data_IF_309683979479
#
_entry.id   IF_309683979479
#
_cell.length_a   1.000
_cell.length_b   1.000
_cell.length_c   1.000
_cell.angle_alpha   90.00
_cell.angle_beta   90.00
_cell.angle_gamma   90.00
#
_symmetry.space_group_name_H-M   'P 1'
#
loop_
_entity.id
_entity.type
_entity.pdbx_description
1 polymer ?
#
# COMPACT_ATOMS: atom_id res chain seq x y z
N UNK A 1 12.48 -60.28 -10.70
CA UNK A 1 12.05 -59.16 -11.00
C UNK A 1 10.37 -58.70 -11.07
N UNK A 2 9.94 -59.46 -11.05
CA UNK A 2 8.22 -59.06 -11.23
C UNK A 2 7.93 -58.47 -10.02
N UNK A 3 8.01 -58.37 -8.87
CA UNK A 3 7.38 -58.28 -7.47
C UNK A 3 7.38 -56.94 -7.44
N UNK A 4 8.27 -55.97 -7.83
CA UNK A 4 8.68 -54.69 -7.41
C UNK A 4 7.96 -53.54 -8.68
N UNK A 5 7.25 -54.41 -9.64
CA UNK A 5 6.57 -53.46 -10.42
C UNK A 5 4.59 -53.74 -9.73
N UNK A 6 4.25 -54.57 -9.13
CA UNK A 6 3.09 -54.48 -8.55
C UNK A 6 3.09 -53.80 -7.50
N UNK A 7 3.77 -53.71 -7.15
CA UNK A 7 3.63 -51.31 -6.35
C UNK A 7 3.95 -50.58 -6.59
N UNK A 8 4.55 -50.08 -7.70
CA UNK A 8 4.93 -49.23 -8.10
C UNK A 8 3.96 -48.38 -9.20
N UNK A 9 3.13 -49.30 -9.42
CA UNK A 9 2.00 -48.98 -10.36
C UNK A 9 0.82 -48.22 -9.61
N UNK A 10 0.03 -48.95 -8.69
CA UNK A 10 -0.59 -48.41 -7.95
C UNK A 10 -0.30 -47.12 -6.78
N UNK A 11 0.88 -47.30 -6.33
CA UNK A 11 1.83 -45.90 -6.57
C UNK A 11 1.53 -44.73 -7.70
N UNK A 12 2.19 -45.33 -8.63
CA UNK A 12 1.93 -43.99 -9.68
C UNK A 12 0.53 -43.72 -10.30
N UNK A 13 -0.42 -44.61 -10.09
CA UNK A 13 -1.93 -44.43 -10.33
C UNK A 13 -2.59 -43.41 -9.06
N UNK A 14 -2.13 -43.13 -7.72
CA UNK A 14 -2.47 -42.56 -6.66
C UNK A 14 -2.19 -41.41 -7.30
N UNK A 15 -0.49 -41.34 -7.94
CA UNK A 15 0.14 -39.62 -7.52
C UNK A 15 -0.34 -39.31 -9.02
N UNK A 16 -0.94 -39.38 -9.96
CA UNK A 16 -1.90 -39.43 -11.11
C UNK A 16 -3.03 -38.68 -10.63
N UNK A 17 -4.22 -39.45 -10.32
CA UNK A 17 -5.06 -38.84 -9.62
C UNK A 17 -4.94 -37.83 -8.07
N UNK A 18 -4.08 -37.84 -7.33
CA UNK A 18 -3.45 -36.25 -6.78
C UNK A 18 -3.67 -35.32 -7.80
N UNK A 19 -2.60 -35.93 -8.68
CA UNK A 19 -2.40 -34.41 -9.72
C UNK A 19 -3.25 -34.41 -10.62
N UNK A 20 -4.45 -34.97 -11.24
CA UNK A 20 -5.35 -34.55 -11.70
C UNK A 20 -6.74 -33.73 -10.47
N UNK A 21 -6.66 -34.31 -9.50
CA UNK A 21 -7.54 -33.54 -8.45
C UNK A 21 -6.71 -32.43 -8.35
N UNK A 22 -5.85 -32.11 -8.19
CA UNK A 22 -4.52 -30.85 -7.79
C UNK A 22 -5.16 -29.76 -8.89
N UNK A 23 -5.06 -30.44 -10.00
CA UNK A 23 -5.18 -29.79 -11.84
C UNK A 23 -6.30 -28.97 -11.55
N UNK A 24 -7.28 -30.51 -11.10
CA UNK A 24 -9.49 -29.74 -11.19
C UNK A 24 -8.95 -28.53 -9.68
N UNK A 25 -8.68 -28.88 -9.20
CA UNK A 25 -9.36 -27.91 -7.75
C UNK A 25 -8.45 -26.04 -8.34
N UNK A 26 -7.15 -26.90 -8.85
CA UNK A 26 -6.40 -25.40 -9.74
C UNK A 26 -7.20 -24.55 -10.41
N UNK A 27 -7.75 -25.55 -11.69
CA UNK A 27 -8.54 -24.66 -12.38
C UNK A 27 -9.66 -24.55 -12.18
N UNK A 28 -10.64 -24.84 -10.75
CA UNK A 28 -11.29 -24.19 -10.28
C UNK A 28 -11.70 -22.88 -9.59
N UNK A 29 -10.05 -22.93 -9.12
CA UNK A 29 -9.66 -21.20 -8.44
C UNK A 29 -9.20 -20.50 -9.17
N UNK A 30 -9.11 -20.43 -10.50
CA UNK A 30 -8.64 -19.65 -11.24
C UNK A 30 -9.90 -19.42 -12.59
N UNK A 31 -11.01 -20.06 -12.11
CA UNK A 31 -12.55 -20.06 -13.34
C UNK A 31 -12.82 -18.85 -13.01
N UNK A 32 -13.49 -17.58 -13.54
CA UNK A 32 -14.98 -17.03 -13.22
C UNK A 32 -16.05 -17.02 -13.55
N UNK A 33 -17.23 -17.42 -12.50
CA UNK A 33 -18.49 -17.83 -12.45
C UNK A 33 -19.63 -17.28 -13.44
N UNK A 34 -18.77 -17.56 -14.77
CA UNK A 34 -19.18 -17.58 -15.99
C UNK A 34 -20.33 -18.58 -16.09
N UNK A 35 -21.65 -18.37 -16.27
CA UNK A 35 -22.66 -18.99 -16.95
C UNK A 35 -22.44 -19.99 -18.11
N UNK A 36 -23.29 -20.91 -18.42
CA UNK A 36 -23.28 -21.52 -19.65
C UNK A 36 -23.60 -20.20 -20.86
N UNK A 37 -24.77 -19.77 -20.68
CA UNK A 37 -25.12 -19.04 -21.95
C UNK A 37 -24.10 -17.88 -21.66
N UNK A 38 -23.21 -17.10 -21.39
CA UNK A 38 -22.22 -16.33 -21.17
C UNK A 38 -20.96 -16.73 -22.05
N UNK A 39 -20.69 -18.15 -21.62
CA UNK A 39 -19.55 -18.97 -22.28
C UNK A 39 -19.63 -18.86 -24.03
N UNK A 40 -20.88 -19.32 -24.04
CA UNK A 40 -21.67 -19.50 -25.50
C UNK A 40 -22.16 -18.24 -25.90
N UNK A 41 -21.95 -17.42 -25.52
CA UNK A 41 -21.91 -15.40 -26.31
C UNK A 41 -20.61 -15.69 -26.47
N UNK A 42 -19.55 -15.80 -25.28
CA UNK A 42 -17.88 -15.29 -25.72
C UNK A 42 -17.53 -16.38 -27.01
N UNK A 43 -17.72 -17.76 -26.79
CA UNK A 43 -17.72 -18.69 -28.25
C UNK A 43 -18.43 -18.09 -29.63
N UNK A 44 -19.11 -17.44 -29.45
CA UNK A 44 -19.71 -16.91 -30.63
C UNK A 44 -19.56 -15.61 -31.15
N UNK A 45 -18.64 -15.00 -29.62
CA UNK A 45 -18.54 -13.17 -30.29
C UNK A 45 -16.54 -12.94 -30.05
N UNK A 46 -15.91 -14.01 -30.23
CA UNK A 46 -14.32 -13.96 -30.38
C UNK A 46 -13.47 -13.40 -31.79
N UNK A 47 -14.53 -12.77 -32.82
CA UNK A 47 -14.09 -12.00 -33.38
C UNK A 47 -14.61 -10.62 -33.82
N UNK A 48 -15.10 -10.51 -32.61
CA UNK A 48 -16.09 -9.21 -32.56
C UNK A 48 -14.58 -7.84 -31.43
N UNK A 49 -14.49 -6.70 -31.98
CA UNK A 49 -13.18 -6.09 -31.30
C UNK A 49 -13.97 -5.10 -30.61
N UNK A 50 -13.81 -4.94 -29.52
CA UNK A 50 -15.11 -4.20 -28.49
C UNK A 50 -14.08 -3.35 -28.17
N UNK A 51 -14.46 -1.94 -28.04
CA UNK A 51 -13.51 -0.43 -27.91
C UNK A 51 -13.83 0.04 -26.54
N UNK A 52 -12.73 0.16 -25.64
CA UNK A 52 -12.68 0.26 -24.79
C UNK A 52 -11.80 1.85 -24.28
N UNK A 53 -12.72 2.45 -23.87
CA UNK A 53 -11.25 3.84 -23.38
C UNK A 53 -10.72 3.88 -22.28
N UNK A 54 -9.54 3.96 -22.13
CA UNK A 54 -9.05 3.81 -20.84
C UNK A 54 -8.03 4.87 -20.61
N UNK A 55 -8.10 5.96 -19.42
CA UNK A 55 -7.65 6.80 -18.79
C UNK A 55 -6.06 6.75 -18.76
N UNK A 56 -5.35 7.43 -19.44
CA UNK A 56 -4.00 7.04 -19.89
C UNK A 56 -3.26 8.03 -19.44
N UNK A 57 -3.11 8.52 -18.42
CA UNK A 57 -2.40 9.96 -17.56
C UNK A 57 -2.45 9.75 -16.32
N UNK A 58 -3.06 8.71 -15.45
CA UNK A 58 -2.60 8.28 -14.20
C UNK A 58 -1.64 7.96 -13.97
N UNK A 59 -0.63 7.90 -12.83
CA UNK A 59 0.50 7.31 -12.45
C UNK A 59 0.53 5.79 -11.82
N UNK A 60 0.84 4.85 -12.46
CA UNK A 60 1.11 3.62 -11.82
C UNK A 60 -0.37 2.75 -12.60
N UNK A 61 -1.60 3.55 -12.78
CA UNK A 61 -2.83 2.92 -13.21
C UNK A 61 -3.02 3.13 -14.71
N UNK A 62 -2.65 4.10 -15.29
CA UNK A 62 -2.57 4.37 -16.83
C UNK A 62 -1.79 5.29 -16.90
N UNK A 63 -0.04 5.03 -17.77
CA UNK A 63 0.84 5.52 -18.39
C UNK A 63 1.10 5.53 -19.74
N UNK A 64 1.17 5.85 -20.69
CA UNK A 64 2.11 5.68 -21.86
C UNK A 64 1.56 3.68 -22.31
N UNK A 65 0.33 4.00 -22.34
CA UNK A 65 -0.77 2.49 -22.79
C UNK A 65 -0.15 1.54 -21.69
N UNK A 66 0.49 1.54 -20.84
CA UNK A 66 0.56 0.17 -19.57
C UNK A 66 0.18 1.06 -17.69
N UNK A 67 0.11 -0.06 -17.38
CA UNK A 67 -0.70 0.29 -15.55
C UNK A 67 -1.78 -0.85 -15.49
N UNK A 68 -1.89 -0.53 -14.01
CA UNK A 68 -2.94 -1.49 -13.87
C UNK A 68 -4.07 -1.73 -14.87
N UNK A 69 -4.61 0.08 -15.19
CA UNK A 69 -5.68 -0.78 -16.07
C UNK A 69 -5.83 -1.22 -17.53
N UNK A 70 -4.44 -1.43 -18.31
CA UNK A 70 -3.69 -1.98 -18.97
C UNK A 70 -4.09 -3.57 -18.46
N UNK A 71 -3.76 -4.23 -17.24
CA UNK A 71 -3.57 -5.21 -17.00
C UNK A 71 -4.78 -6.04 -16.57
N UNK A 72 -5.70 -4.96 -16.07
CA UNK A 72 -7.01 -5.43 -16.05
C UNK A 72 -7.59 -5.83 -17.25
N UNK A 73 -7.46 -5.30 -17.91
CA UNK A 73 -7.72 -5.84 -19.53
C UNK A 73 -7.33 -7.25 -20.05
N UNK A 74 -5.99 -7.52 -19.68
CA UNK A 74 -5.00 -8.27 -19.99
C UNK A 74 -5.50 -9.58 -19.64
N UNK A 75 -5.62 -8.92 -18.16
CA UNK A 75 -6.48 -10.42 -17.79
C UNK A 75 -7.86 -10.83 -18.22
N UNK A 76 -8.81 -9.93 -18.36
CA UNK A 76 -10.22 -10.16 -19.22
C UNK A 76 -9.79 -11.07 -20.69
N UNK A 77 -9.03 -10.73 -21.39
CA UNK A 77 -8.93 -11.24 -22.34
C UNK A 77 -8.28 -12.64 -22.20
N UNK A 78 -7.69 -12.87 -21.04
CA UNK A 78 -6.75 -14.07 -21.01
C UNK A 78 -8.13 -14.99 -20.35
N UNK A 79 -8.67 -14.38 -19.61
CA UNK A 79 -9.94 -15.54 -19.20
C UNK A 79 -10.74 -15.47 -20.32
N UNK A 80 -11.15 -14.82 -21.38
CA UNK A 80 -12.43 -14.47 -21.74
C UNK A 80 -11.93 -14.61 -23.12
N UNK A 81 -11.24 -14.87 -24.06
CA UNK A 81 -10.71 -14.67 -25.37
C UNK A 81 -11.27 -13.94 -26.23
N UNK A 82 -11.91 -12.99 -25.60
CA UNK A 82 -12.32 -11.73 -25.90
C UNK A 82 -11.07 -10.93 -26.61
N UNK A 83 -11.72 -10.10 -27.80
CA UNK A 83 -10.79 -9.15 -28.04
C UNK A 83 -10.98 -7.49 -27.90
N UNK A 84 -10.32 -6.47 -27.25
CA UNK A 84 -10.41 -5.07 -26.93
C UNK A 84 -9.43 -4.61 -27.42
N UNK A 85 -10.50 -3.38 -28.39
CA UNK A 85 -9.61 -2.27 -28.68
C UNK A 85 -8.92 -0.89 -27.96
N UNK A 86 -7.99 -1.12 -27.02
CA UNK A 86 -8.18 -0.04 -25.96
C UNK A 86 -7.35 1.21 -26.29
N UNK A 87 -8.49 2.48 -26.14
CA UNK A 87 -8.53 3.58 -26.75
C UNK A 87 -7.85 4.48 -25.16
N UNK A 88 -6.54 4.85 -25.34
CA UNK A 88 -5.69 5.72 -24.55
C UNK A 88 -6.52 7.03 -24.95
N UNK A 89 -7.29 7.47 -23.75
CA UNK A 89 -7.60 8.73 -23.52
C UNK A 89 -7.30 9.51 -22.61
N UNK A 90 -7.22 11.12 -22.26
CA UNK A 90 -5.88 12.14 -21.79
C UNK A 90 -7.06 12.75 -20.30
N UNK A 91 -8.84 12.63 -20.54
CA UNK A 91 -9.55 12.92 -20.20
C UNK A 91 -11.07 12.13 -19.88
N UNK A 92 -11.50 12.29 -18.90
CA UNK A 92 -12.58 11.51 -18.67
C UNK A 92 -13.70 11.91 -19.68
N UNK A 93 -13.86 13.31 -20.00
CA UNK A 93 -14.84 13.67 -21.34
C UNK A 93 -14.30 13.80 -22.27
N UNK A 94 -12.93 12.93 -22.57
CA UNK A 94 -13.08 12.22 -24.25
C UNK A 94 -13.73 10.97 -24.38
N UNK A 95 -14.15 10.38 -23.46
CA UNK A 95 -14.75 9.09 -23.58
C UNK A 95 -15.69 8.96 -24.54
N UNK A 96 -15.48 8.05 -25.12
CA UNK A 96 -16.77 7.68 -26.39
C UNK A 96 -17.19 6.37 -26.57
N UNK A 97 -16.49 5.64 -26.08
CA UNK A 97 -17.02 4.20 -25.97
C UNK A 97 -18.07 3.33 -24.98
N UNK A 98 -18.48 2.90 -25.32
CA UNK A 98 -19.82 2.16 -24.09
C UNK A 98 -18.91 1.71 -22.84
N UNK A 99 -17.58 1.32 -23.31
CA UNK A 99 -16.77 0.78 -21.99
C UNK A 99 -15.81 1.70 -21.68
N UNK A 100 -15.56 2.40 -20.00
CA UNK A 100 -14.65 2.73 -20.38
C UNK A 100 -13.68 3.12 -18.44
N UNK A 101 -12.83 2.88 -18.74
CA UNK A 101 -12.05 3.44 -17.61
C UNK A 101 -11.94 5.04 -17.46
N UNK A 102 -12.71 5.72 -16.07
CA UNK A 102 -12.36 6.89 -15.94
C UNK A 102 -12.42 7.42 -14.71
N UNK A 103 -12.20 8.90 -14.42
CA UNK A 103 -12.78 9.46 -13.17
C UNK A 103 -14.21 10.07 -13.13
N UNK A 104 -14.95 9.60 -12.21
CA UNK A 104 -16.49 9.93 -12.05
C UNK A 104 -16.06 11.78 -11.18
N UNK A 105 -16.59 12.89 -11.65
CA UNK A 105 -17.26 13.92 -11.21
C UNK A 105 -17.70 13.58 -10.01
N UNK A 106 -17.06 14.59 -8.51
CA UNK A 106 -17.43 14.39 -7.50
C UNK A 106 -19.59 15.00 -7.40
N UNK A 107 -19.99 15.62 -8.11
CA UNK A 107 -21.27 15.55 -8.50
C UNK A 107 -22.21 14.37 -8.73
N UNK A 108 -21.22 13.22 -9.82
CA UNK A 108 -21.69 12.19 -10.21
C UNK A 108 -22.21 11.22 -9.23
N UNK A 109 -22.92 10.65 -9.13
CA UNK A 109 -22.93 9.12 -8.32
C UNK A 109 -22.76 8.14 -8.59
N UNK A 110 -22.03 7.20 -8.43
CA UNK A 110 -21.52 5.44 -8.48
C UNK A 110 -22.70 4.80 -9.18
N UNK A 111 -23.31 5.12 -9.96
CA UNK A 111 -24.51 4.04 -10.35
C UNK A 111 -24.12 2.21 -10.96
N UNK A 112 -25.38 2.18 -10.77
CA UNK A 112 -24.76 0.18 -10.93
C UNK A 112 -24.44 -0.62 -12.32
N UNK A 113 -23.54 0.03 -13.19
CA UNK A 113 -23.01 0.36 -14.06
C UNK A 113 -21.65 1.00 -14.06
N UNK A 114 -21.16 1.36 -12.97
CA UNK A 114 -20.33 1.89 -12.45
C UNK A 114 -19.24 1.06 -11.43
N UNK A 115 -18.53 0.22 -12.00
CA UNK A 115 -17.45 -0.67 -10.52
C UNK A 115 -16.38 0.15 -10.15
N UNK A 116 -16.26 0.53 -9.47
CA UNK A 116 -15.15 1.56 -8.45
C UNK A 116 -14.14 0.08 -8.57
N UNK A 117 -12.81 1.00 -8.92
CA UNK A 117 -11.36 0.30 -9.31
C UNK A 117 -10.81 0.74 -7.81
N UNK A 118 -10.81 2.02 -7.29
CA UNK A 118 -10.28 2.91 -6.47
C UNK A 118 -10.61 4.35 -6.37
N UNK A 119 -10.31 4.74 -4.93
CA UNK A 119 -10.96 5.89 -4.25
C UNK A 119 -9.37 6.47 -4.02
N UNK A 120 -9.05 7.55 -4.76
CA UNK A 120 -7.21 8.83 -4.67
C UNK A 120 -7.84 9.89 -3.92
N UNK A 121 -7.30 9.61 -2.87
CA UNK A 121 -7.48 10.65 -1.40
C UNK A 121 -6.68 11.71 -2.16
N UNK A 122 -7.34 12.64 -1.58
CA UNK A 122 -6.38 14.33 -1.60
C UNK A 122 -5.75 14.36 -0.58
N UNK A 123 -4.62 14.73 -1.15
CA UNK A 123 -3.37 15.37 0.26
C UNK A 123 -3.25 16.25 -0.08
N UNK A 124 -2.57 17.29 1.00
CA UNK A 124 -1.71 18.39 1.29
C UNK A 124 -0.03 18.10 1.29
N UNK A 125 0.21 18.81 0.08
CA UNK A 125 1.71 18.78 0.01
C UNK A 125 1.80 20.26 0.42
N UNK A 126 3.53 20.42 0.92
CA UNK A 126 4.33 21.35 0.95
C UNK A 126 5.96 20.83 0.56
N UNK A 127 6.87 22.00 1.24
CA UNK A 127 8.12 21.95 1.02
C UNK A 127 8.37 21.99 2.25
N UNK A 128 7.83 21.61 3.44
CA UNK A 128 8.24 21.95 4.93
C UNK A 128 6.86 20.71 5.36
N UNK A 129 7.60 20.16 6.22
CA UNK A 129 6.93 19.20 7.15
C UNK A 129 6.22 20.18 8.14
N UNK A 130 4.57 20.21 8.12
CA UNK A 130 3.61 20.95 8.93
C UNK A 130 2.48 19.83 9.75
N UNK A 131 2.41 20.15 10.71
CA UNK A 131 1.60 19.08 11.96
C UNK A 131 0.28 20.00 11.41
N UNK A 132 -0.53 19.16 10.66
CA UNK A 132 -1.54 19.28 10.04
C UNK A 132 -2.70 17.67 10.75
N UNK A 133 -3.68 17.97 11.94
CA UNK A 133 -3.87 17.38 12.34
C UNK A 133 -5.81 16.95 11.54
N UNK A 134 -6.74 18.00 10.78
CA UNK A 134 -7.55 18.02 10.59
C UNK A 134 -7.82 19.17 9.44
N UNK A 135 -8.40 19.36 8.86
CA UNK A 135 -9.06 20.05 7.83
C UNK A 135 -8.73 21.56 8.43
N UNK A 136 -9.25 21.98 9.46
CA UNK A 136 -9.33 23.48 10.14
C UNK A 136 -8.09 23.80 10.80
N UNK A 137 -7.02 22.86 10.35
CA UNK A 137 -5.49 23.32 11.07
C UNK A 137 -4.90 24.04 9.95
N UNK A 138 -5.71 23.58 8.44
CA UNK A 138 -5.20 24.78 7.25
C UNK A 138 -5.93 26.05 7.43
N UNK A 139 -5.22 27.36 7.56
CA UNK A 139 -5.42 28.62 7.88
C UNK A 139 -4.56 29.28 7.65
N UNK A 140 -5.09 30.74 6.95
CA UNK A 140 -3.93 31.83 7.26
C UNK A 140 -2.89 31.24 6.50
N UNK A 141 -3.18 30.97 5.14
CA UNK A 141 -2.43 29.89 4.11
C UNK A 141 -2.37 30.39 2.57
N UNK A 142 -1.41 30.89 1.35
CA UNK A 142 -1.87 30.75 0.40
C UNK A 142 -2.07 29.28 -0.64
N UNK A 143 -2.97 28.61 -1.13
CA UNK A 143 -3.17 27.40 -1.32
C UNK A 143 -3.52 27.29 -2.81
N UNK A 144 -2.47 25.78 -3.44
CA UNK A 144 -2.91 25.74 -5.22
C UNK A 144 -3.45 25.14 -5.29
N UNK A 145 -4.10 24.80 -5.96
CA UNK A 145 -4.97 24.03 -7.05
C UNK A 145 -5.29 23.90 -8.28
N UNK A 146 -5.62 22.62 -8.48
CA UNK A 146 -6.10 22.64 -10.48
C UNK A 146 -7.32 23.34 -10.43
N UNK A 147 -7.86 24.03 -11.07
CA UNK A 147 -8.74 24.46 -12.00
C UNK A 147 -10.04 23.52 -11.73
N UNK A 148 -9.66 22.36 -11.61
CA UNK A 148 -11.34 21.49 -12.17
C UNK A 148 -11.42 21.55 -10.24
N UNK A 149 -11.11 21.17 -9.18
CA UNK A 149 -10.80 21.09 -8.38
C UNK A 149 -10.95 21.86 -6.98
N UNK A 150 -11.19 22.99 -7.64
CA UNK A 150 -11.41 24.60 -6.53
C UNK A 150 -12.36 24.02 -6.04
N UNK A 151 -13.94 24.21 -6.76
CA UNK A 151 -15.03 24.09 -6.15
C UNK A 151 -15.31 23.11 -4.55
N UNK A 152 -14.55 21.80 -5.11
CA UNK A 152 -14.40 20.86 -4.02
C UNK A 152 -13.51 20.75 -3.01
N UNK A 153 -12.59 21.30 -3.17
CA UNK A 153 -11.56 21.60 -2.52
C UNK A 153 -11.57 22.75 -1.32
N UNK A 154 -12.79 23.73 -1.90
CA UNK A 154 -13.11 24.88 -0.97
C UNK A 154 -14.26 24.35 -0.29
N UNK A 155 -15.04 23.88 -0.72
CA UNK A 155 -15.94 22.91 -0.05
C UNK A 155 -15.90 22.36 0.78
N UNK A 156 -14.53 21.15 1.07
CA UNK A 156 -13.71 20.85 2.31
C UNK A 156 -13.54 21.40 2.97
N UNK A 157 -13.04 22.66 2.20
CA UNK A 157 -11.96 23.60 3.64
C UNK A 157 -13.05 24.46 3.96
N UNK A 158 -14.53 24.49 4.09
CA UNK A 158 -15.12 25.47 4.63
C UNK A 158 -15.05 25.87 5.72
N UNK A 159 -14.39 25.48 6.70
CA UNK A 159 -14.07 25.63 8.38
C UNK A 159 -13.25 26.30 8.40
N UNK A 160 -12.17 26.34 7.21
CA UNK A 160 -10.57 27.43 7.44
C UNK A 160 -10.90 28.56 7.09
N UNK A 161 -9.88 29.38 7.74
CA UNK A 161 -10.23 30.50 7.44
C UNK A 161 -8.62 31.28 6.75
N UNK A 162 -9.50 32.67 5.78
CA UNK A 162 -8.19 33.30 5.53
C UNK A 162 -7.04 32.58 4.21
N UNK A 163 -7.96 31.51 3.46
CA UNK A 163 -7.36 30.58 2.60
C UNK A 163 -7.03 31.56 1.58
N UNK A 164 -6.25 31.88 0.50
CA UNK A 164 -6.15 32.37 -0.16
C UNK A 164 -5.97 31.15 -1.89
N UNK A 165 -6.71 31.21 -2.55
CA UNK A 165 -7.13 30.05 -3.12
C UNK A 165 -6.23 30.56 -4.61
N UNK A 166 -4.90 29.99 -5.52
CA UNK A 166 -4.63 30.30 -6.19
C UNK A 166 -5.07 28.93 -7.42
N UNK A 167 -5.48 29.11 -8.28
CA UNK A 167 -5.94 27.99 -9.42
C UNK A 167 -4.70 27.86 -10.60
N UNK A 168 -4.60 26.65 -10.90
CA UNK A 168 -3.57 26.23 -12.01
C UNK A 168 -3.98 25.19 -12.77
N UNK A 169 -4.04 25.46 -14.45
CA UNK A 169 -4.46 24.58 -15.45
C UNK A 169 -4.08 23.06 -14.90
N UNK A 170 -2.95 23.37 -14.86
CA UNK A 170 -2.16 21.59 -15.16
C UNK A 170 -1.63 21.55 -13.53
N UNK A 171 -1.28 19.98 -13.40
CA UNK A 171 -0.52 19.90 -12.01
C UNK A 171 1.44 20.07 -12.37
N UNK A 172 1.71 20.69 -13.48
CA UNK A 172 3.24 20.69 -13.38
C UNK A 172 3.23 22.36 -12.96
N UNK A 173 2.64 23.21 -13.57
CA UNK A 173 2.30 24.98 -12.92
C UNK A 173 1.99 24.98 -11.67
N UNK A 174 1.23 23.74 -11.38
CA UNK A 174 0.57 23.91 -9.83
C UNK A 174 1.85 23.21 -8.81
N UNK A 175 3.01 22.18 -9.10
CA UNK A 175 4.02 22.16 -8.79
C UNK A 175 5.39 23.34 -8.74
N UNK A 176 5.20 23.93 -9.76
CA UNK A 176 6.10 25.03 -10.11
C UNK A 176 5.92 26.21 -9.57
N UNK A 177 4.47 26.58 -9.24
CA UNK A 177 4.03 27.55 -8.07
C UNK A 177 4.46 27.01 -6.41
N UNK A 178 4.51 26.13 -6.18
CA UNK A 178 5.10 25.48 -5.04
C UNK A 178 6.79 25.58 -5.03
N UNK A 179 7.42 25.70 -5.76
CA UNK A 179 8.64 25.30 -5.79
C UNK A 179 9.43 26.99 -5.96
N UNK A 180 8.84 27.54 -6.61
CA UNK A 180 8.99 29.04 -6.83
C UNK A 180 8.59 30.06 -5.43
N UNK A 181 7.48 29.51 -4.59
CA UNK A 181 7.03 30.00 -3.21
C UNK A 181 5.94 30.82 -3.53
N UNK A 182 5.03 30.84 -4.47
CA UNK A 182 3.95 31.31 -5.00
C UNK A 182 2.69 31.05 -4.22
N UNK A 183 2.97 29.67 -4.06
CA UNK A 183 1.72 29.00 -3.27
C UNK A 183 2.55 28.51 -2.10
N UNK A 184 1.88 28.24 -0.58
CA UNK A 184 3.04 28.00 0.48
C UNK A 184 2.27 26.26 0.52
N UNK A 185 1.31 25.61 0.16
CA UNK A 185 1.02 24.37 -0.22
C UNK A 185 0.04 24.29 -1.35
N UNK A 186 -0.29 22.78 -1.98
CA UNK A 186 -1.20 22.27 -2.50
C UNK A 186 -1.82 21.15 -1.94
N UNK A 187 -2.97 21.25 -2.71
CA UNK A 187 -3.66 20.31 -2.88
C UNK A 187 -4.28 19.32 -3.99
N UNK A 188 -3.81 17.94 -4.13
CA UNK A 188 -4.21 17.14 -5.31
C UNK A 188 -4.73 15.67 -4.96
N UNK A 189 -4.97 15.13 -5.40
CA UNK A 189 -5.10 13.70 -5.45
C UNK A 189 -4.09 12.65 -5.27
N UNK A 190 -4.17 12.02 -4.62
CA UNK A 190 -2.50 11.47 -3.58
C UNK A 190 -1.61 10.80 -5.05
N UNK A 191 -2.40 10.08 -5.64
CA UNK A 191 -1.48 9.57 -7.11
C UNK A 191 -0.76 10.12 -7.87
N UNK A 192 -1.39 11.25 -8.08
CA UNK A 192 -0.61 12.76 -8.89
C UNK A 192 0.35 12.84 -8.54
N UNK A 193 0.64 12.93 -7.10
CA UNK A 193 1.93 12.85 -6.32
C UNK A 193 2.97 12.35 -6.65
N UNK A 194 2.87 10.98 -7.29
CA UNK A 194 4.25 10.08 -6.87
C UNK A 194 4.91 10.49 -8.16
N UNK A 195 4.38 11.28 -9.46
CA UNK A 195 5.87 12.09 -10.16
C UNK A 195 6.60 12.71 -9.59
N UNK A 196 6.43 13.18 -8.43
CA UNK A 196 7.51 14.41 -7.78
C UNK A 196 7.88 13.47 -6.56
N UNK A 197 7.03 13.10 -5.11
CA UNK A 197 7.12 12.24 -4.11
C UNK A 197 7.89 11.24 -4.48
N UNK A 198 8.01 10.21 -5.65
CA UNK A 198 9.12 9.06 -5.42
C UNK A 198 10.69 9.66 -5.11
N UNK A 199 10.77 10.66 -6.52
CA UNK A 199 12.18 10.54 -6.73
C UNK A 199 12.96 12.14 -5.90
N UNK A 200 11.78 12.56 -4.98
CA UNK A 200 12.84 13.91 -4.40
C UNK A 200 11.88 14.38 -2.84
N UNK A 201 13.14 13.95 -2.20
CA UNK A 201 12.38 14.02 -0.73
C UNK A 201 12.23 15.68 -0.35
N UNK A 202 12.34 16.32 -1.32
CA UNK A 202 11.70 18.16 -0.86
C UNK A 202 10.38 18.54 -0.95
N UNK A 203 9.98 17.29 -1.30
CA UNK A 203 8.12 17.59 -1.01
C UNK A 203 7.98 16.87 0.46
N UNK A 204 6.43 16.79 1.54
CA UNK A 204 6.42 16.92 2.36
C UNK A 204 4.64 16.31 1.95
N UNK A 205 4.11 15.29 2.34
CA UNK A 205 2.49 15.04 2.21
C UNK A 205 2.62 15.23 4.09
N UNK A 206 1.57 16.16 4.31
CA UNK A 206 1.29 16.60 5.58
C UNK A 206 -0.12 16.24 6.06
N UNK A 207 -1.14 15.73 5.41
CA UNK A 207 -2.63 15.70 5.92
C UNK A 207 -3.11 14.58 4.29
N UNK A 208 -3.71 13.72 5.33
CA UNK A 208 -4.53 12.97 3.83
C UNK A 208 -5.96 13.00 4.57
N UNK A 209 -6.87 13.31 3.30
CA UNK A 209 -8.20 13.72 3.49
C UNK A 209 -8.67 12.09 3.52
N UNK A 210 -9.70 11.69 4.25
CA UNK A 210 -10.30 10.77 4.59
C UNK A 210 -11.80 10.65 3.84
N UNK A 211 -11.98 11.64 3.66
CA UNK A 211 -13.69 11.18 2.28
C UNK A 211 -13.88 12.06 1.59
N UNK A 212 -12.59 12.40 1.24
CA UNK A 212 -12.22 13.61 -0.13
C UNK A 212 -11.41 13.07 -1.23
N UNK A 213 -12.14 12.37 -1.77
CA UNK A 213 -10.99 11.66 -3.07
C UNK A 213 -11.77 11.89 -4.53
N UNK A 214 -11.39 11.24 -5.65
CA UNK A 214 -11.29 11.21 -6.57
C UNK A 214 -12.12 9.64 -6.69
N UNK A 215 -12.73 9.15 -7.48
CA UNK A 215 -13.49 8.04 -7.87
C UNK A 215 -12.74 7.46 -8.88
N UNK A 216 -12.00 6.30 -8.86
CA UNK A 216 -12.02 5.62 -10.48
C UNK A 216 -12.72 4.61 -10.90
N UNK A 217 -13.38 4.39 -12.00
CA UNK A 217 -14.40 3.40 -12.41
C UNK A 217 -14.17 2.75 -13.71
N UNK A 218 -14.41 1.59 -13.82
CA UNK A 218 -14.43 0.74 -15.24
C UNK A 218 -16.18 0.63 -15.05
N UNK A 219 -16.66 1.62 -16.59
CA UNK A 219 -18.17 2.20 -16.69
C UNK A 219 -18.24 1.21 -17.88
N UNK A 220 -19.56 0.67 -17.22
CA UNK A 220 -20.10 -0.64 -17.92
C UNK A 220 -21.41 -0.40 -18.78
N UNK A 221 -21.52 0.58 -20.28
CA UNK A 221 -22.61 0.91 -20.77
C UNK A 221 -23.05 0.38 -22.13
N UNK A 222 -22.42 -0.67 -22.26
CA UNK A 222 -23.18 -1.44 -23.52
C UNK A 222 -24.77 -2.21 -23.62
N UNK A 223 -24.96 -1.63 -25.54
CA UNK A 223 -25.96 -2.13 -24.99
C UNK A 223 -26.39 -3.96 -24.82
N UNK A 224 -25.07 -4.98 -25.08
CA UNK A 224 -25.45 -6.15 -25.05
C UNK A 224 -25.35 -6.62 -23.05
N UNK A 225 -26.51 -6.98 -23.01
CA UNK A 225 -26.60 -7.09 -21.17
C UNK A 225 -25.55 -8.71 -20.88
N UNK A 226 -25.38 -9.35 -22.01
CA UNK A 226 -24.41 -10.56 -21.56
C UNK A 226 -23.09 -9.87 -21.58
N UNK A 227 -22.63 -9.30 -22.55
CA UNK A 227 -21.14 -8.65 -22.24
C UNK A 227 -20.96 -8.34 -21.37
N UNK A 228 -22.08 -7.13 -20.42
CA UNK A 228 -21.90 -6.46 -19.55
C UNK A 228 -22.10 -6.98 -17.97
N UNK A 229 -22.74 -8.53 -18.21
CA UNK A 229 -22.48 -9.47 -17.15
C UNK A 229 -21.42 -10.52 -16.87
N UNK A 230 -20.47 -10.34 -18.08
CA UNK A 230 -19.57 -10.85 -18.24
C UNK A 230 -18.04 -10.15 -17.51
N UNK A 231 -18.19 -8.46 -18.27
CA UNK A 231 -17.29 -7.85 -17.69
C UNK A 231 -17.21 -7.52 -16.20
N UNK A 232 -18.39 -7.27 -15.57
CA UNK A 232 -18.90 -7.42 -14.20
C UNK A 232 -17.90 -8.43 -13.50
N UNK A 233 -18.76 -9.97 -13.55
CA UNK A 233 -18.22 -10.72 -13.54
C UNK A 233 -16.44 -10.93 -12.92
N UNK A 234 -16.11 -10.68 -14.63
CA UNK A 234 -14.52 -10.67 -14.63
C UNK A 234 -13.66 -9.48 -13.87
N UNK A 235 -13.89 -8.44 -13.94
CA UNK A 235 -13.86 -7.40 -13.14
C UNK A 235 -13.95 -7.63 -11.29
N UNK A 236 -14.63 -8.22 -11.36
CA UNK A 236 -15.19 -8.85 -9.70
C UNK A 236 -13.86 -10.00 -9.17
N UNK A 237 -13.70 -10.86 -10.49
CA UNK A 237 -12.78 -12.00 -10.01
C UNK A 237 -11.43 -11.17 -9.85
N UNK A 238 -10.90 -10.00 -11.05
CA UNK A 238 -9.85 -9.23 -10.72
C UNK A 238 -9.78 -8.72 -9.93
N UNK A 239 -10.39 -7.97 -9.44
CA UNK A 239 -10.24 -7.18 -7.99
C UNK A 239 -9.74 -8.30 -6.73
N UNK A 240 -10.52 -9.32 -6.53
CA UNK A 240 -10.41 -9.99 -5.19
C UNK A 240 -8.99 -10.64 -5.55
N UNK A 241 -8.27 -11.25 -6.66
CA UNK A 241 -7.50 -12.04 -6.73
C UNK A 241 -6.20 -11.82 -7.64
N UNK A 242 -6.42 -10.52 -7.98
CA UNK A 242 -5.20 -10.01 -8.77
C UNK A 242 -4.84 -8.41 -8.41
N UNK A 243 -5.78 -7.69 -8.39
CA UNK A 243 -5.70 -6.27 -8.04
C UNK A 243 -4.18 -5.76 -7.07
N UNK A 244 -4.32 -6.33 -6.13
CA UNK A 244 -3.48 -6.03 -5.19
C UNK A 244 -1.60 -6.07 -5.45
N UNK A 245 -2.00 -7.61 -6.21
CA UNK A 245 -0.89 -7.62 -6.65
C UNK A 245 0.04 -7.18 -7.60
N UNK A 246 -0.56 -6.61 -9.25
CA UNK A 246 -0.83 -6.14 -9.81
C UNK A 246 -0.37 -4.67 -9.98
N UNK A 247 -1.37 -3.77 -8.53
CA UNK A 247 -1.08 -2.43 -7.90
C UNK A 247 0.22 -2.53 -7.83
N UNK A 248 0.62 -3.28 -6.66
CA UNK A 248 2.18 -2.88 -5.93
C UNK A 248 2.82 -3.11 -7.16
N UNK A 249 2.90 -4.36 -7.76
CA UNK A 249 4.17 -4.42 -9.40
C UNK A 249 4.24 -3.43 -10.08
N UNK A 250 3.19 -2.98 -10.36
CA UNK A 250 3.54 -1.52 -11.51
C UNK A 250 3.82 -0.46 -10.15
N UNK A 251 3.62 -0.07 -8.96
CA UNK A 251 4.18 1.10 -8.25
C UNK A 251 5.59 0.72 -8.04
N UNK A 252 5.64 -0.39 -8.24
CA UNK A 252 7.04 -1.20 -8.31
C UNK A 252 8.24 -0.42 -9.53
N UNK A 253 7.69 -1.22 -10.62
CA UNK A 253 7.87 -1.20 -11.60
C UNK A 253 8.01 0.96 -12.20
N UNK A 254 7.08 1.93 -11.54
CA UNK A 254 6.62 3.46 -11.83
C UNK A 254 8.47 3.90 -10.94
N UNK A 255 8.10 3.25 -9.86
CA UNK A 255 9.36 3.57 -8.65
C UNK A 255 10.67 3.36 -9.66
N UNK A 256 10.77 2.29 -10.33
CA UNK A 256 12.23 1.78 -10.49
C UNK A 256 12.27 2.89 -12.44
N UNK A 257 11.92 3.08 -12.82
CA UNK A 257 11.53 3.76 -13.99
C UNK A 257 11.39 5.23 -13.58
N UNK A 258 11.17 6.04 -12.94
CA UNK A 258 11.27 7.15 -12.18
C UNK A 258 12.48 7.63 -11.54
N UNK A 259 13.53 6.65 -10.95
CA UNK A 259 14.72 6.22 -10.55
C UNK A 259 15.36 6.24 -11.39
N UNK A 260 15.45 5.78 -12.93
CA UNK A 260 16.37 5.40 -13.51
C UNK A 260 17.35 4.35 -13.20
N UNK A 261 16.80 3.56 -12.55
CA UNK A 261 17.13 2.15 -11.70
C UNK A 261 17.37 1.10 -12.88
N UNK A 262 18.73 1.22 -13.62
CA UNK A 262 18.98 0.03 -14.80
C UNK A 262 18.87 -1.25 -14.26
N UNK A 263 18.81 -2.59 -15.18
CA UNK A 263 18.82 -3.89 -14.81
C UNK A 263 19.33 -4.38 -14.28
N UNK A 264 20.50 -3.69 -14.78
CA UNK A 264 21.90 -4.51 -14.29
C UNK A 264 22.04 -4.05 -12.36
N UNK A 265 21.54 -2.93 -11.91
CA UNK A 265 21.40 -2.54 -10.39
C UNK A 265 20.40 -3.42 -9.99
N UNK A 266 18.97 -4.12 -10.59
CA UNK A 266 18.10 -4.71 -10.08
C UNK A 266 19.17 -5.93 -10.33
N UNK A 267 19.41 -6.17 -11.01
CA UNK A 267 19.91 -7.89 -11.53
C UNK A 267 21.16 -8.18 -9.74
N UNK A 268 21.46 -6.99 -10.05
CA UNK A 268 22.75 -6.79 -8.57
C UNK A 268 22.23 -7.21 -7.42
N UNK A 269 20.87 -6.54 -7.34
CA UNK A 269 19.85 -6.27 -5.98
C UNK A 269 19.78 -7.95 -5.57
N UNK A 270 19.33 -8.61 -6.59
CA UNK A 270 18.24 -9.79 -6.69
C UNK A 270 19.58 -10.84 -6.09
N UNK A 271 20.22 -10.96 -6.73
CA UNK A 271 21.48 -11.96 -6.52
C UNK A 271 22.62 -12.05 -5.59
N UNK A 272 21.70 -11.01 -4.50
CA UNK A 272 21.96 -11.42 -2.76
C UNK A 272 21.42 -11.93 -1.77
N UNK A 273 21.66 -12.55 -1.06
CA UNK A 273 20.83 -12.77 0.14
C UNK A 273 21.27 -11.83 1.30
N UNK A 274 20.30 -10.85 1.68
CA UNK A 274 20.53 -9.90 2.39
C UNK A 274 19.95 -10.40 4.32
N UNK A 275 20.97 -10.38 5.37
CA UNK A 275 20.46 -10.39 6.29
C UNK A 275 19.28 -9.70 7.20
N UNK A 276 18.51 -10.33 7.28
CA UNK A 276 17.34 -9.30 8.39
C UNK A 276 17.37 -9.55 10.20
N UNK A 277 17.74 -8.88 10.70
CA UNK A 277 18.55 -8.99 11.94
C UNK A 277 17.33 -9.13 13.19
N UNK A 278 16.85 -9.60 13.82
CA UNK A 278 15.62 -9.33 15.12
C UNK A 278 16.03 -9.67 16.32
N UNK A 279 14.98 -9.04 16.83
CA UNK A 279 14.67 -9.75 18.76
C UNK A 279 13.17 -10.11 18.73
N UNK A 280 12.56 -11.38 19.29
CA UNK A 280 11.71 -11.81 19.66
C UNK A 280 10.86 -11.18 20.19
N UNK A 281 9.99 -10.44 18.96
CA UNK A 281 8.88 -9.10 19.56
C UNK A 281 7.72 -9.36 19.19
N UNK A 282 6.81 -10.28 19.90
CA UNK A 282 5.40 -10.76 19.87
C UNK A 282 4.37 -9.17 19.36
N UNK A 283 3.56 -8.75 18.85
CA UNK A 283 3.06 -10.00 17.45
C UNK A 283 4.03 -9.53 15.88
N UNK A 284 4.98 -8.66 16.48
CA UNK A 284 5.54 -8.77 15.24
C UNK A 284 6.92 -9.50 14.57
N UNK A 285 7.53 -10.20 15.12
CA UNK A 285 8.69 -11.11 15.02
C UNK A 285 8.58 -12.61 15.93
N UNK A 286 8.31 -13.28 15.81
CA UNK A 286 7.70 -14.30 15.98
C UNK A 286 8.18 -15.65 15.93
N UNK A 287 9.57 -16.06 16.23
CA UNK A 287 10.05 -17.65 15.98
C UNK A 287 9.39 -18.89 16.16
N UNK A 288 9.13 -19.22 15.21
CA UNK A 288 8.64 -20.85 15.23
C UNK A 288 9.10 -21.76 14.48
N UNK A 289 9.90 -22.83 15.13
CA UNK A 289 11.14 -23.41 15.01
C UNK A 289 11.74 -22.81 13.85
N UNK A 290 12.10 -23.23 12.48
CA UNK A 290 13.11 -22.47 11.20
C UNK A 290 12.36 -21.83 11.09
N UNK A 291 11.00 -21.15 10.97
CA UNK A 291 10.45 -19.98 10.36
C UNK A 291 10.15 -18.74 11.29
N UNK A 292 10.30 -17.70 10.78
CA UNK A 292 9.50 -16.47 11.21
C UNK A 292 8.42 -15.75 11.22
N UNK A 293 7.16 -15.85 11.64
CA UNK A 293 6.30 -15.28 11.47
C UNK A 293 6.18 -13.91 12.05
N UNK A 294 4.88 -13.10 12.12
CA UNK A 294 4.45 -12.07 12.61
C UNK A 294 4.33 -10.55 11.88
N UNK A 295 3.72 -9.67 12.21
CA UNK A 295 3.38 -8.21 11.73
C UNK A 295 4.49 -8.12 10.63
N UNK A 296 5.98 -7.83 10.89
CA UNK A 296 7.06 -7.59 10.34
C UNK A 296 7.51 -8.39 9.40
N UNK A 297 7.61 -10.12 9.13
CA UNK A 297 7.54 -10.79 8.51
C UNK A 297 6.66 -10.93 7.09
N UNK A 298 5.27 -10.88 7.73
CA UNK A 298 4.60 -10.57 6.23
C UNK A 298 4.89 -9.65 5.07
N UNK A 299 4.90 -7.95 6.24
CA UNK A 299 5.73 -6.94 5.33
C UNK A 299 7.05 -7.36 4.17
N UNK A 300 8.01 -8.10 4.73
CA UNK A 300 9.51 -8.75 4.61
C UNK A 300 8.82 -9.68 3.01
N UNK A 301 7.69 -10.81 3.75
CA UNK A 301 7.43 -11.54 2.77
C UNK A 301 6.75 -11.38 1.39
N UNK A 302 6.34 -9.83 1.24
CA UNK A 302 5.57 -9.22 0.15
C UNK A 302 6.11 -8.37 -0.61
N UNK A 303 7.40 -7.53 0.48
CA UNK A 303 8.58 -7.06 -0.27
C UNK A 303 9.17 -8.22 -1.26
N UNK A 304 10.14 -9.52 -0.52
CA UNK A 304 10.37 -10.10 -1.26
C UNK A 304 9.46 -10.65 -3.05
N UNK A 305 8.57 -11.22 -3.06
CA UNK A 305 7.12 -11.45 -3.82
C UNK A 305 7.48 -10.66 -4.97
N UNK A 306 7.73 -8.75 -4.27
CA UNK A 306 7.33 -8.24 -5.06
C UNK A 306 9.03 -7.65 -5.76
N UNK A 307 9.94 -7.84 -5.27
CA UNK A 307 11.32 -7.64 -5.21
C UNK A 307 12.10 -9.20 -6.24
N UNK A 308 11.87 -10.03 -5.63
CA UNK A 308 12.53 -11.14 -5.97
C UNK A 308 14.01 -10.66 -4.48
N UNK A 309 14.18 -10.15 -4.18
CA UNK A 309 15.17 -9.76 -3.13
C UNK A 309 14.69 -10.76 -2.28
N UNK A 310 15.88 -11.72 -1.98
CA UNK A 310 16.33 -12.78 -0.76
C UNK A 310 16.32 -12.29 0.45
N UNK A 311 15.68 -12.72 1.86
CA UNK A 311 16.40 -12.47 2.95
C UNK A 311 16.52 -13.91 3.95
N UNK A 312 17.59 -14.11 4.73
CA UNK A 312 18.12 -14.78 5.62
C UNK A 312 17.32 -13.89 6.86
N UNK A 313 16.93 -14.86 7.53
CA UNK A 313 16.70 -14.27 9.10
C UNK A 313 17.38 -14.46 10.43
N UNK A 314 17.73 -13.85 10.92
CA UNK A 314 19.03 -13.91 12.03
C UNK A 314 18.40 -13.09 13.34
N UNK A 315 18.44 -14.50 14.81
CA UNK A 315 17.89 -14.15 15.64
C UNK A 315 18.87 -13.67 16.85
N UNK A 316 18.83 -12.53 17.41
CA UNK A 316 19.60 -12.09 18.49
C UNK A 316 19.20 -12.24 19.78
N UNK A 317 19.63 -12.55 21.21
CA UNK A 317 19.40 -13.06 22.11
C UNK A 317 18.49 -11.83 22.75
N UNK A 318 18.81 -10.31 22.34
CA UNK A 318 18.82 -9.10 22.95
C UNK A 318 18.77 -7.73 21.93
N UNK A 319 18.43 -6.96 22.27
CA UNK A 319 18.82 -5.32 21.74
C UNK A 319 19.92 -5.12 21.64
N UNK A 320 20.59 -4.81 22.63
CA UNK A 320 22.82 -5.13 22.57
C UNK A 320 23.05 -6.06 21.91
N UNK A 321 22.56 -7.12 21.47
CA UNK A 321 23.58 -7.81 20.40
C UNK A 321 22.93 -7.53 19.45
N UNK A 322 21.76 -7.30 18.71
CA UNK A 322 21.36 -6.65 17.45
C UNK A 322 22.30 -5.55 17.54
N UNK A 323 22.40 -4.44 18.11
CA UNK A 323 22.55 -3.03 17.71
C UNK A 323 24.23 -3.25 17.72
N UNK A 324 24.80 -4.35 18.55
CA UNK A 324 26.48 -4.69 18.09
C UNK A 324 26.51 -5.36 16.69
N UNK A 325 25.51 -6.09 16.18
CA UNK A 325 25.59 -6.17 14.59
C UNK A 325 25.36 -5.59 13.62
N UNK A 326 24.73 -4.69 14.04
CA UNK A 326 24.18 -3.51 13.16
C UNK A 326 25.48 -2.84 12.94
N UNK A 327 25.82 -2.35 13.66
CA UNK A 327 27.45 -1.61 14.08
C UNK A 327 28.38 -2.15 13.47
N UNK A 328 27.98 -3.29 12.92
CA UNK A 328 29.73 -4.53 12.71
C UNK A 328 29.17 -4.97 11.31
N UNK A 329 28.24 -4.20 11.12
CA UNK A 329 27.64 -4.72 9.03
C UNK A 329 26.91 -6.00 8.87
N UNK A 330 26.70 -6.58 9.82
CA UNK A 330 26.44 -7.89 9.89
C UNK A 330 24.68 -8.08 9.78
N UNK A 331 24.45 -7.26 9.83
CA UNK A 331 22.27 -7.41 9.93
C UNK A 331 22.55 -6.02 8.20
N UNK A 332 21.72 -6.09 7.32
CA UNK A 332 21.29 -5.40 6.29
C UNK A 332 20.23 -4.97 6.30
N UNK A 333 18.88 -5.38 6.77
CA UNK A 333 17.64 -4.68 7.58
C UNK A 333 17.42 -5.17 8.69
N UNK A 334 16.96 -3.96 8.93
CA UNK A 334 15.86 -4.63 10.55
C UNK A 334 14.52 -3.32 10.80
N UNK A 335 13.52 -4.03 11.61
CA UNK A 335 12.34 -3.19 11.81
C UNK A 335 13.32 -2.25 13.34
N UNK A 336 13.15 -1.11 13.22
CA UNK A 336 13.73 -0.42 14.29
C UNK A 336 12.67 -0.06 15.19
N UNK A 337 11.88 -0.78 16.18
CA UNK A 337 11.55 -0.86 17.46
C UNK A 337 12.05 -0.21 18.49
N UNK A 338 13.48 0.07 18.64
CA UNK A 338 13.91 0.13 19.87
C UNK A 338 15.12 1.00 19.52
N UNK A 339 14.83 2.48 18.87
CA UNK A 339 15.52 3.12 18.64
C UNK A 339 16.96 2.72 18.22
N UNK A 340 16.94 1.86 17.56
CA UNK A 340 18.93 1.74 17.20
C UNK A 340 19.19 2.62 16.34
N UNK A 341 20.10 3.82 16.75
CA UNK A 341 20.35 5.33 15.93
C UNK A 341 21.84 4.38 15.47
N UNK A 342 21.76 4.60 13.90
CA UNK A 342 22.86 4.12 13.36
C UNK A 342 23.06 4.87 11.71
N UNK A 343 24.29 5.71 11.72
CA UNK A 343 24.71 6.48 10.58
C UNK A 343 24.70 5.75 9.37
N UNK A 344 25.24 4.48 9.70
CA UNK A 344 25.15 3.50 8.66
C UNK A 344 23.93 3.13 7.67
N UNK A 345 22.49 3.60 8.21
CA UNK A 345 21.42 3.15 7.78
C UNK A 345 20.51 3.91 7.84
N UNK A 346 19.80 4.23 6.28
CA UNK A 346 19.07 5.10 6.30
C UNK A 346 17.31 4.11 7.01
N UNK A 347 16.74 5.56 7.20
CA UNK A 347 15.00 4.92 7.95
C UNK A 347 14.30 5.22 6.06
N UNK A 348 13.51 4.14 6.48
CA UNK A 348 12.48 4.09 5.15
C UNK A 348 10.97 4.73 6.54
N UNK A 349 9.97 4.99 5.37
CA UNK A 349 8.41 5.46 6.32
C UNK A 349 8.00 4.10 7.00
N UNK A 350 7.76 4.23 8.29
CA UNK A 350 7.14 2.81 9.12
C UNK A 350 5.89 2.88 8.10
N UNK A 351 5.67 1.70 7.91
CA UNK A 351 4.36 0.62 7.42
C UNK A 351 3.58 0.67 8.41
N UNK A 352 4.10 0.56 9.55
CA UNK A 352 2.25 0.90 10.62
C UNK A 352 3.16 1.95 11.66
N UNK A 353 1.86 2.69 12.55
CA UNK A 353 2.05 3.62 13.88
C UNK A 353 1.73 2.64 14.92
N UNK A 354 2.49 2.79 16.13
CA UNK A 354 2.04 1.66 17.38
C UNK A 354 1.38 3.19 18.66
N UNK A 355 0.48 3.02 18.84
CA UNK A 355 0.23 3.66 19.51
C UNK A 355 0.67 3.32 21.66
N UNK A 356 0.99 3.89 22.63
CA UNK A 356 0.78 3.27 23.66
C UNK A 356 0.27 3.79 24.83
N UNK A 357 -0.05 3.01 25.32
CA UNK A 357 -1.02 2.74 26.74
C UNK A 357 -0.16 2.48 28.07
N UNK A 358 -0.91 3.33 28.61
CA UNK A 358 -0.92 3.43 30.52
C UNK A 358 -1.59 2.59 31.32
N UNK A 359 -0.98 1.47 31.87
CA UNK A 359 -2.14 0.43 32.63
C UNK A 359 -1.84 0.56 33.75
N UNK A 360 -2.82 1.34 34.50
CA UNK A 360 -2.71 1.17 35.95
C UNK A 360 -4.12 0.82 36.77
N UNK A 361 -3.77 0.69 38.59
CA UNK A 361 -4.88 0.12 39.27
C UNK A 361 -6.03 0.97 38.80
N UNK A 362 -6.88 0.19 39.29
CA UNK A 362 -8.86 0.45 38.88
C UNK A 362 -8.76 1.33 40.55
N UNK A 363 -7.85 0.70 41.57
CA UNK A 363 -8.28 2.25 42.96
C UNK A 363 -7.23 2.97 43.08
N UNK A 364 -6.71 3.24 42.06
CA UNK A 364 -6.17 4.34 42.14
C UNK A 364 -6.72 5.66 41.17
N UNK A 365 -6.99 6.68 41.48
CA UNK A 365 -7.55 7.99 40.70
C UNK A 365 -6.60 8.57 40.19
N UNK A 366 -5.72 7.77 39.63
CA UNK A 366 -4.74 8.25 38.89
C UNK A 366 -4.61 8.34 37.07
N UNK A 367 -5.64 9.72 36.65
CA UNK A 367 -5.63 9.76 35.36
C UNK A 367 -4.21 10.34 34.71
N UNK A 368 -4.19 9.57 33.89
CA UNK A 368 -2.71 9.98 33.09
C UNK A 368 -3.50 10.26 31.83
N UNK A 369 -3.41 11.71 31.49
CA UNK A 369 -4.01 12.19 30.54
C UNK A 369 -3.10 12.96 29.46
N UNK A 370 -1.54 13.18 30.05
CA UNK A 370 -1.06 13.57 29.16
C UNK A 370 1.10 13.20 29.54
N UNK A 371 1.77 13.26 28.81
CA UNK A 371 3.48 12.88 28.89
C UNK A 371 3.57 13.84 30.43
N UNK A 372 3.13 15.14 30.47
CA UNK A 372 3.83 16.06 31.96
C UNK A 372 2.77 15.21 32.72
N UNK A 373 1.39 14.40 32.88
CA UNK A 373 0.90 13.83 33.81
C UNK A 373 2.02 13.12 33.98
N UNK A 374 2.97 12.32 33.57
CA UNK A 374 3.78 11.47 34.28
C UNK A 374 4.46 11.67 35.55
N UNK A 375 4.99 13.12 35.60
CA UNK A 375 6.06 13.79 36.34
C UNK A 375 5.50 13.15 38.07
N UNK A 376 6.74 12.59 38.72
CA UNK A 376 6.88 12.17 40.22
C UNK A 376 6.32 10.43 40.06
N UNK A 377 5.30 10.00 38.89
CA UNK A 377 4.56 8.71 38.99
C UNK A 377 5.78 7.90 39.16
N UNK A 378 5.48 6.29 39.30
CA UNK A 378 6.32 5.19 39.62
C UNK A 378 5.62 4.51 38.46
N UNK A 379 6.39 4.35 37.44
CA UNK A 379 6.53 3.67 36.24
C UNK A 379 7.25 2.38 35.77
N UNK A 380 6.79 1.44 35.13
CA UNK A 380 7.38 0.51 34.84
C UNK A 380 7.06 0.13 32.99
N UNK A 381 9.00 0.06 33.21
CA UNK A 381 8.69 -0.22 31.60
C UNK A 381 9.70 -1.05 31.05
N UNK A 382 9.84 -1.46 30.18
CA UNK A 382 10.65 -3.00 29.41
C UNK A 382 11.94 -2.12 29.19
N UNK A 383 12.77 -2.68 29.67
CA UNK A 383 14.21 -2.49 29.48
C UNK A 383 14.76 -1.94 27.68
N UNK A 384 15.89 -0.89 27.48
CA UNK A 384 16.38 -0.90 26.28
C UNK A 384 15.27 -1.08 25.08
N UNK A 385 13.87 -0.35 25.19
CA UNK A 385 13.42 0.25 24.30
C UNK A 385 13.34 2.01 23.74
N UNK A 386 13.16 2.05 22.71
CA UNK A 386 13.33 3.89 22.22
C UNK A 386 12.38 4.58 23.42
N UNK A 387 11.19 3.72 23.90
CA UNK A 387 10.26 4.56 24.58
C UNK A 387 10.74 4.78 26.08
N UNK A 388 11.62 4.00 26.76
CA UNK A 388 12.06 3.79 27.97
C UNK A 388 13.31 4.98 27.87
N UNK A 389 13.81 4.77 26.59
CA UNK A 389 14.76 6.00 26.47
C UNK A 389 14.81 7.32 26.48
N UNK A 390 13.29 7.15 25.81
CA UNK A 390 12.85 8.55 25.57
C UNK A 390 12.21 9.41 26.99
N UNK A 391 11.37 8.13 27.36
CA UNK A 391 11.22 8.74 29.36
C UNK A 391 11.95 8.96 30.09
N UNK A 392 13.73 8.08 30.11
CA UNK A 392 14.49 8.90 30.50
C UNK A 392 15.21 10.12 30.65
N UNK A 393 14.87 10.57 29.37
CA UNK A 393 15.54 11.74 28.92
C UNK A 393 14.53 12.81 28.88
N UNK A 394 13.83 12.89 28.96
CA UNK A 394 12.50 13.49 28.93
C UNK A 394 11.52 13.88 29.77
N UNK A 395 10.80 12.54 30.71
CA UNK A 395 10.31 12.75 31.79
C UNK A 395 10.86 13.08 33.08
N UNK A 396 10.26 12.94 34.17
CA UNK A 396 10.60 13.34 35.29
C UNK A 396 9.81 11.98 36.54
N UNK A 397 9.74 11.39 34.99
CA UNK A 397 9.11 10.10 35.90
C UNK A 397 10.16 9.35 37.02
N UNK A 398 9.67 7.76 37.67
CA UNK A 398 10.53 7.16 38.64
C UNK A 398 10.10 6.08 37.72
N UNK A 399 11.54 5.77 37.13
CA UNK A 399 11.03 4.74 35.93
C UNK A 399 11.99 3.35 36.86
N UNK A 400 11.36 2.11 36.52
CA UNK A 400 11.32 0.93 37.11
C UNK A 400 11.66 0.14 35.11
N UNK A 401 12.68 -0.40 35.84
CA UNK A 401 13.16 -0.96 34.13
C UNK A 401 13.14 -2.56 34.39
N UNK A 402 12.32 -3.48 33.58
CA UNK A 402 12.76 -5.21 33.63
C UNK A 402 12.74 -5.26 32.23
N UNK A 403 13.45 -6.79 32.24
CA UNK A 403 13.81 -7.16 31.25
C UNK A 403 12.55 -8.33 30.33
N UNK A 404 11.22 -8.18 30.90
CA UNK A 404 10.49 -8.90 30.13
C UNK A 404 9.37 -8.49 30.35
N UNK A 405 7.92 -8.52 29.59
CA UNK A 405 6.66 -8.85 29.54
C UNK A 405 5.91 -9.13 30.99
N UNK A 406 6.50 -10.34 30.87
CA UNK A 406 6.27 -11.03 32.19
C UNK A 406 6.42 -10.35 33.38
N UNK A 407 7.87 -9.61 33.87
CA UNK A 407 8.01 -9.27 34.70
C UNK A 407 7.33 -7.86 34.96
N UNK A 408 6.80 -7.61 34.02
CA UNK A 408 5.96 -5.82 34.18
C UNK A 408 4.21 -6.38 34.60
N UNK A 409 3.96 -7.56 34.41
CA UNK A 409 2.58 -8.73 34.80
C UNK A 409 3.04 -8.97 36.48
N UNK A 410 4.15 -9.60 36.80
CA UNK A 410 4.28 -9.80 38.05
C UNK A 410 4.36 -8.72 38.91
N UNK A 411 5.71 -7.52 38.63
CA UNK A 411 5.52 -6.42 39.70
C UNK A 411 3.99 -5.49 39.84
N UNK A 412 2.97 -5.91 38.82
CA UNK A 412 2.15 -5.26 39.30
C UNK A 412 0.59 -5.94 40.76
N UNK A 413 1.29 -7.00 41.10
CA UNK A 413 0.70 -7.75 42.16
C UNK A 413 1.40 -7.62 42.96
N UNK A 414 2.63 -6.85 43.88
CA UNK A 414 2.92 -5.94 45.13
C UNK A 414 3.24 -4.40 44.75
#
# INVERSE_FOLDING_TARGET
>A
MKKKYIIILPFLAVLISLLIVFFYFYNINKSTSLSVSEKRWIENNQKEIIDIDILNNYPVYGINGTGVFFDLMEDVEKHTDLDFNEIPILSSEDSASSYSIKVLNNDEEVTKNDLLLFEDSYVVISKEERSIAKESDINNIKLGVLNEDLSEVSYYLKSSKNIEYVTYENIADLYKALDDGNVSIIITPYIMTLDRTISNDSYFINFYFTDFCKRIVLSINGKDDTLNSIMKKEFAYWKNNHYVDEYNEELLNYYLTKNEISDKIKTDLVSKTYVYGYVENKPYEVSRGKSVEGIAMEYIHRMTRLTDIEFKYKKYSSVKELKKAVEKGKVDIYFDYYGINSNQYKATISPFVEEYVVLGKLSENNVITSFESTKNKKIIMLKDTALTEYFDNNSRAIITKVNSVNKLKTKKRR
#
